data_IF_626755365512
#
_entry.id   IF_626755365512
#
_cell.length_a   1.000
_cell.length_b   1.000
_cell.length_c   1.000
_cell.angle_alpha   90.00
_cell.angle_beta   90.00
_cell.angle_gamma   90.00
#
_symmetry.space_group_name_H-M   'P 1'
#
loop_
_entity.id
_entity.type
_entity.pdbx_description
1 polymer ?
#
# COMPACT_ATOMS: atom_id res chain seq x y z
N UNK A 1 8.79 18.03 2.27
CA UNK A 1 8.00 17.48 1.39
C UNK A 1 7.42 16.27 2.32
N UNK A 2 6.01 16.11 3.16
CA UNK A 2 5.56 14.76 3.81
C UNK A 2 4.97 14.33 2.38
N UNK A 3 4.95 12.83 2.51
CA UNK A 3 4.49 12.07 1.20
C UNK A 3 2.91 11.47 1.79
N UNK A 4 2.17 11.85 1.66
CA UNK A 4 0.99 11.34 2.08
C UNK A 4 0.73 10.05 0.87
N UNK A 5 1.15 8.69 1.29
CA UNK A 5 0.99 7.56 0.42
C UNK A 5 -0.59 7.31 0.08
N UNK A 6 -1.30 7.51 0.18
CA UNK A 6 -2.81 7.18 0.39
C UNK A 6 -3.34 8.35 -0.29
N UNK A 7 -2.89 9.41 -0.40
CA UNK A 7 -3.70 10.55 -0.94
C UNK A 7 -4.20 10.39 -2.80
N UNK A 8 -5.70 10.38 -2.55
CA UNK A 8 -6.19 10.70 -4.13
C UNK A 8 -5.68 8.91 -4.50
N UNK A 9 -5.76 7.90 -3.88
CA UNK A 9 -5.66 6.71 -4.11
C UNK A 9 -7.35 5.67 -4.05
N UNK A 10 -7.85 5.59 -5.31
CA UNK A 10 -8.61 4.10 -5.02
C UNK A 10 -8.13 2.43 -5.61
N UNK A 11 -7.54 2.71 -6.31
CA UNK A 11 -7.13 1.59 -6.85
C UNK A 11 -5.55 1.53 -6.30
N UNK A 12 -5.29 -0.20 -5.92
CA UNK A 12 -4.16 -0.37 -5.54
C UNK A 12 -4.00 -1.61 -6.07
N UNK A 13 -2.33 -2.63 -6.36
CA UNK A 13 -2.16 -3.71 -6.27
C UNK A 13 -1.17 -4.08 -5.17
N UNK A 14 -1.13 -4.97 -4.25
CA UNK A 14 -0.65 -5.13 -3.32
C UNK A 14 0.25 -6.66 -3.71
N UNK A 15 1.43 -6.01 -4.30
CA UNK A 15 2.32 -7.89 -4.75
C UNK A 15 3.44 -8.66 -3.68
N UNK A 16 3.33 -9.61 -3.49
CA UNK A 16 3.92 -10.28 -2.90
C UNK A 16 3.54 -10.41 -1.37
N UNK A 17 1.94 -10.29 -1.57
CA UNK A 17 1.10 -10.00 -0.37
C UNK A 17 1.16 -10.86 1.04
N UNK A 18 1.45 -12.04 0.58
CA UNK A 18 1.59 -12.80 1.80
C UNK A 18 2.11 -12.47 2.82
N UNK A 19 1.51 -12.66 4.32
CA UNK A 19 0.32 -13.23 4.27
C UNK A 19 -0.46 -12.44 4.52
N UNK A 20 -0.39 -10.93 4.22
CA UNK A 20 -1.96 -10.16 3.46
C UNK A 20 -1.55 -8.85 4.99
N UNK A 21 -0.55 -8.62 5.45
CA UNK A 21 -0.54 -7.56 6.39
C UNK A 21 -0.42 -6.22 5.55
N UNK A 22 -0.26 -5.90 4.50
CA UNK A 22 -0.28 -4.79 3.32
C UNK A 22 -1.51 -4.63 3.17
N UNK A 23 -2.44 -5.51 2.57
CA UNK A 23 -3.68 -5.58 2.37
C UNK A 23 -4.47 -5.46 3.47
N UNK A 24 -4.25 -5.85 4.87
CA UNK A 24 -4.94 -5.46 5.73
C UNK A 24 -4.91 -3.91 6.04
N UNK A 25 -3.44 -3.35 6.12
CA UNK A 25 -3.87 -1.70 6.21
C UNK A 25 -4.57 -1.01 5.04
N UNK A 26 -4.35 -1.33 3.51
CA UNK A 26 -5.29 -0.88 2.70
C UNK A 26 -6.19 -0.99 2.55
N UNK A 27 -7.60 -2.33 3.30
CA UNK A 27 -8.20 -2.19 3.74
C UNK A 27 -8.63 -1.16 5.30
N UNK A 28 -8.56 -0.97 5.64
CA UNK A 28 -8.44 -0.17 6.87
C UNK A 28 -8.64 1.33 6.72
N UNK A 29 -7.77 1.83 5.54
CA UNK A 29 -7.02 2.97 5.24
C UNK A 29 -8.39 3.27 4.50
N UNK A 30 -8.26 2.43 3.34
CA UNK A 30 -9.14 3.01 2.27
C UNK A 30 -10.47 3.08 2.05
N UNK A 31 -10.39 1.31 2.50
CA UNK A 31 -12.08 0.96 2.56
C UNK A 31 -12.70 1.59 4.00
N UNK A 32 -11.98 1.60 5.32
CA UNK A 32 -12.81 1.64 6.27
C UNK A 32 -12.60 3.50 6.48
N UNK A 33 -11.61 3.77 5.85
CA UNK A 33 -11.39 5.05 6.54
C UNK A 33 -10.38 5.53 7.32
N UNK A 34 -9.59 4.71 7.57
CA UNK A 34 -8.77 4.56 9.37
C UNK A 34 -7.54 6.14 9.16
N UNK A 35 -7.22 6.65 9.82
CA UNK A 35 -6.33 7.32 10.12
C UNK A 35 -4.80 6.21 9.76
N UNK A 36 -3.91 6.70 9.29
CA UNK A 36 -2.31 6.19 8.86
C UNK A 36 -1.49 6.78 8.85
N UNK A 37 0.19 6.60 9.06
CA UNK A 37 0.81 7.16 9.58
C UNK A 37 1.18 8.41 10.83
N UNK A 38 1.59 9.00 10.56
CA UNK A 38 2.52 9.94 11.80
C UNK A 38 1.13 10.69 12.82
N UNK A 39 0.43 11.08 11.94
CA UNK A 39 -0.85 11.89 12.17
C UNK A 39 -1.73 10.96 13.26
N UNK A 40 -2.05 9.57 12.96
CA UNK A 40 -2.53 8.63 13.94
C UNK A 40 -1.49 8.29 14.69
N UNK A 41 -0.33 8.18 14.86
CA UNK A 41 0.58 8.37 16.00
C UNK A 41 0.54 9.39 16.67
N UNK A 42 0.79 10.89 16.38
CA UNK A 42 0.60 12.03 17.02
C UNK A 42 -0.50 12.35 17.63
N UNK A 43 -1.96 12.15 17.16
CA UNK A 43 -3.29 11.55 17.62
C UNK A 43 -3.22 10.47 18.96
N UNK A 44 -2.70 9.45 18.93
CA UNK A 44 -2.55 8.61 19.86
C UNK A 44 -1.85 9.17 21.07
N UNK A 45 -0.42 9.62 20.50
CA UNK A 45 0.31 10.25 21.62
C UNK A 45 -0.37 11.87 21.95
N UNK A 46 -0.77 12.34 21.57
CA UNK A 46 -1.23 13.66 22.38
C UNK A 46 -2.82 13.37 23.32
N UNK A 47 -3.67 11.88 22.71
CA UNK A 47 -4.73 11.42 23.35
C UNK A 47 -4.40 10.70 24.85
N UNK A 48 -2.68 10.01 24.35
CA UNK A 48 -2.40 9.38 25.80
C UNK A 48 -1.87 10.45 26.69
N UNK A 49 -0.61 11.24 26.33
CA UNK A 49 -0.21 12.19 26.81
C UNK A 49 -1.54 13.09 28.01
N UNK A 50 -2.85 13.64 27.03
CA UNK A 50 -3.89 14.23 27.62
C UNK A 50 -4.28 13.22 28.85
N UNK A 51 -4.28 12.21 28.40
CA UNK A 51 -5.07 11.09 29.89
C UNK A 51 -4.30 10.65 30.92
N UNK A 52 -2.58 10.37 30.51
CA UNK A 52 -1.79 10.61 31.57
C UNK A 52 -1.93 11.69 32.55
N UNK A 53 -2.08 13.03 31.86
CA UNK A 53 -1.88 14.56 32.58
C UNK A 53 -3.29 14.56 33.25
N UNK A 54 -4.09 13.66 32.94
CA UNK A 54 -5.67 13.51 34.15
C UNK A 54 -5.50 12.90 35.40
N UNK A 55 -4.74 11.63 34.73
CA UNK A 55 -4.48 10.80 35.98
C UNK A 55 -3.45 11.27 36.99
N UNK A 56 -2.34 12.11 36.61
CA UNK A 56 -1.49 12.60 37.90
C UNK A 56 -1.56 14.19 38.39
N UNK A 57 -2.80 14.61 37.85
CA UNK A 57 -2.88 15.93 38.96
C UNK A 57 -3.23 15.78 40.06
N UNK A 58 -2.51 16.36 41.12
CA UNK A 58 -2.66 16.78 42.52
C UNK A 58 -4.00 16.99 42.62
N UNK A 59 -4.85 16.53 43.50
CA UNK A 59 -6.66 16.92 43.92
C UNK A 59 -6.65 18.59 44.65
N UNK A 60 -7.41 19.57 43.23
CA UNK A 60 -8.30 20.53 43.37
C UNK A 60 -9.50 20.54 42.65
N UNK A 61 -10.25 21.14 43.41
CA UNK A 61 -11.51 21.12 43.21
C UNK A 61 -11.95 20.94 41.81
N UNK A 62 -12.90 20.63 41.20
CA UNK A 62 -13.25 20.86 39.89
C UNK A 62 -13.82 22.03 39.69
N UNK A 63 -13.08 22.48 38.66
CA UNK A 63 -13.61 23.46 37.13
C UNK A 63 -14.05 22.10 36.64
N UNK A 64 -15.37 22.32 36.36
CA UNK A 64 -15.79 22.00 35.00
C UNK A 64 -15.37 22.71 33.59
N UNK A 65 -14.18 21.87 33.14
CA UNK A 65 -13.90 22.30 31.70
C UNK A 65 -14.97 21.65 30.98
N UNK A 66 -15.96 22.07 30.46
CA UNK A 66 -16.09 20.98 29.43
C UNK A 66 -15.69 21.01 28.33
N UNK A 67 -15.12 19.86 27.99
CA UNK A 67 -14.00 19.33 27.05
C UNK A 67 -15.32 19.37 26.04
N UNK A 68 -15.21 20.07 24.98
CA UNK A 68 -15.54 20.29 23.93
C UNK A 68 -15.25 18.66 23.03
N UNK A 69 -15.85 17.61 23.08
CA UNK A 69 -15.66 16.50 22.47
C UNK A 69 -15.25 16.94 21.00
N UNK A 70 -14.24 17.47 20.57
CA UNK A 70 -14.24 17.45 19.08
C UNK A 70 -13.85 16.25 18.81
N UNK A 71 -15.06 15.77 18.02
CA UNK A 71 -15.54 14.41 17.58
C UNK A 71 -14.39 13.89 16.72
N UNK A 72 -14.03 12.50 16.89
CA UNK A 72 -13.05 12.46 16.06
C UNK A 72 -13.25 12.62 14.45
N UNK A 73 -12.70 12.85 12.94
CA UNK A 73 -13.35 13.52 11.89
C UNK A 73 -13.83 11.89 11.37
N UNK A 74 -14.80 12.13 11.39
CA UNK A 74 -15.96 10.89 10.62
C UNK A 74 -14.99 10.36 9.39
N UNK A 75 -14.61 8.80 10.07
CA UNK A 75 -13.63 8.32 8.72
C UNK A 75 -14.45 7.85 7.33
N UNK A 76 -14.42 8.82 6.41
CA UNK A 76 -15.35 8.20 5.17
C UNK A 76 -14.88 7.84 4.23
N UNK A 77 -15.62 6.33 3.76
CA UNK A 77 -15.29 5.17 3.34
C UNK A 77 -15.34 5.94 1.67
N UNK A 78 -13.91 5.71 1.20
CA UNK A 78 -13.86 6.00 -0.36
C UNK A 78 -14.95 5.30 -1.50
N UNK A 79 -15.26 6.12 -2.26
CA UNK A 79 -16.33 5.36 -3.06
C UNK A 79 -15.51 4.66 -4.35
N UNK A 80 -15.86 3.53 -4.64
CA UNK A 80 -15.14 3.11 -5.59
C UNK A 80 -13.93 2.08 -5.46
N UNK A 81 -13.01 1.83 -4.11
CA UNK A 81 -11.97 1.60 -3.89
C UNK A 81 -11.77 0.15 -4.57
N UNK A 82 -10.42 -0.17 -5.25
CA UNK A 82 -10.46 -1.71 -5.78
C UNK A 82 -8.85 -2.34 -5.18
N UNK A 83 -8.83 -3.13 -4.40
CA UNK A 83 -7.64 -3.16 -3.94
C UNK A 83 -7.36 -5.19 -4.76
N UNK A 84 -6.07 -5.06 -5.14
CA UNK A 84 -5.69 -6.41 -5.72
C UNK A 84 -4.63 -6.94 -5.29
N UNK A 85 -4.87 -8.16 -4.59
CA UNK A 85 -4.11 -8.83 -3.74
C UNK A 85 -2.96 -10.01 -4.77
N UNK A 86 -1.77 -10.23 -4.75
CA UNK A 86 -1.36 -11.12 -5.24
C UNK A 86 0.15 -11.88 -5.10
N UNK A 87 -0.34 -13.03 -5.03
CA UNK A 87 1.31 -13.89 -4.53
C UNK A 87 1.03 -15.47 -4.85
N UNK A 88 2.55 -15.78 -4.53
CA UNK A 88 2.46 -17.19 -4.66
C UNK A 88 2.13 -17.68 -4.03
N UNK A 89 1.99 -17.64 -2.92
CA UNK A 89 1.26 -18.52 -1.61
C UNK A 89 -0.38 -17.78 -1.23
N UNK A 90 -0.89 -19.65 -0.84
CA UNK A 90 -2.14 -18.87 -0.87
C UNK A 90 -2.58 -18.07 0.66
N UNK A 91 -3.32 -16.82 0.18
CA UNK A 91 -3.48 -16.08 1.38
C UNK A 91 -5.12 -16.01 1.84
N UNK A 92 -5.52 -16.20 3.19
CA UNK A 92 -7.14 -16.27 3.46
C UNK A 92 -7.59 -15.17 2.68
N UNK A 93 -8.70 -15.57 2.13
CA UNK A 93 -9.87 -14.07 1.65
C UNK A 93 -10.00 -13.21 2.75
N UNK A 94 -9.45 -12.11 2.37
CA UNK A 94 -9.70 -10.59 3.13
C UNK A 94 -11.14 -9.92 2.26
N UNK A 95 -11.79 -9.01 3.36
CA UNK A 95 -13.09 -8.40 2.83
C UNK A 95 -12.68 -6.99 1.86
N UNK A 96 -13.42 -7.23 0.51
CA UNK A 96 -12.92 -6.02 -0.12
C UNK A 96 -12.14 -6.17 -1.10
N UNK A 97 -10.98 -7.05 -1.10
CA UNK A 97 -9.69 -7.28 -1.45
C UNK A 97 -9.94 -8.45 -2.50
N UNK A 98 -9.59 -8.42 -3.93
CA UNK A 98 -9.35 -9.18 -4.48
C UNK A 98 -7.68 -10.45 -4.47
N UNK A 99 -7.91 -11.17 -3.81
CA UNK A 99 -6.91 -11.91 -4.06
C UNK A 99 -6.55 -12.82 -5.12
N UNK A 100 -5.56 -12.62 -6.09
CA UNK A 100 -4.88 -13.84 -6.90
C UNK A 100 -3.69 -14.63 -6.30
N UNK A 101 -3.66 -15.57 -6.42
CA UNK A 101 -2.39 -16.89 -6.24
C UNK A 101 -2.07 -17.14 -7.79
N UNK A 102 -0.98 -16.14 -8.12
CA UNK A 102 -0.49 -16.10 -9.19
C UNK A 102 1.54 -15.48 -8.82
N UNK A 103 2.31 -15.91 -10.27
CA UNK A 103 3.30 -15.49 -10.20
C UNK A 103 3.66 -14.35 -10.79
N UNK A 104 4.08 -13.04 -10.09
CA UNK A 104 4.30 -11.80 -10.58
C UNK A 104 5.64 -11.69 -11.73
N UNK A 105 6.58 -12.77 -11.83
CA UNK A 105 7.23 -12.91 -12.77
C UNK A 105 6.71 -13.80 -14.64
N UNK A 106 5.35 -14.36 -14.20
CA UNK A 106 4.91 -14.92 -15.02
C UNK A 106 3.98 -14.17 -16.21
N UNK A 107 4.31 -13.78 -17.20
CA UNK A 107 3.89 -12.85 -18.27
C UNK A 107 2.05 -12.73 -18.05
N UNK A 108 1.94 -14.28 -18.31
CA UNK A 108 0.49 -14.35 -17.59
C UNK A 108 -0.08 -13.57 -16.59
N UNK A 109 0.56 -12.70 -15.57
CA UNK A 109 -0.27 -12.41 -14.54
C UNK A 109 -1.15 -11.00 -15.01
N UNK A 110 -0.19 -10.51 -15.77
CA UNK A 110 -0.87 -9.05 -16.26
C UNK A 110 -1.92 -9.30 -16.65
N UNK A 111 -2.50 -10.08 -17.77
CA UNK A 111 -3.58 -10.27 -18.06
C UNK A 111 -4.62 -10.46 -17.05
N UNK A 112 -4.57 -11.44 -15.96
CA UNK A 112 -5.27 -11.77 -14.82
C UNK A 112 -5.27 -10.55 -13.59
N UNK A 113 -4.32 -9.90 -13.58
CA UNK A 113 -4.51 -8.28 -12.72
C UNK A 113 -4.83 -7.33 -13.54
N UNK A 114 -5.27 -7.21 -14.89
CA UNK A 114 -5.82 -6.36 -15.59
C UNK A 114 -7.60 -6.93 -15.33
N UNK A 115 -7.49 -8.40 -15.68
CA UNK A 115 -9.00 -8.37 -15.46
C UNK A 115 -10.19 -9.08 -14.06
N UNK A 116 -9.11 -8.80 -13.33
CA UNK A 116 -9.28 -8.33 -11.94
C UNK A 116 -9.80 -7.06 -11.82
N UNK A 117 -8.41 -6.33 -12.12
CA UNK A 117 -9.10 -5.00 -11.92
C UNK A 117 -10.34 -4.07 -12.48
N UNK A 118 -10.34 -4.53 -13.55
CA UNK A 118 -11.07 -4.26 -14.78
C UNK A 118 -12.52 -5.91 -15.71
N UNK A 119 -13.42 -6.21 -14.75
CA UNK A 119 -13.85 -7.34 -15.55
C UNK A 119 -14.38 -7.26 -16.64
N UNK A 120 -14.40 -5.59 -17.51
CA UNK A 120 -14.72 -5.87 -19.10
C UNK A 120 -13.50 -5.93 -20.01
N UNK A 121 -11.83 -6.17 -19.55
CA UNK A 121 -10.94 -6.26 -20.04
C UNK A 121 -11.10 -7.46 -21.06
N UNK A 122 -10.78 -6.89 -21.83
CA UNK A 122 -10.84 -8.22 -22.94
C UNK A 122 -9.22 -8.22 -23.36
N UNK A 123 -8.56 -9.57 -23.18
CA UNK A 123 -7.33 -9.58 -23.50
C UNK A 123 -6.80 -9.88 -25.10
N UNK A 124 -8.04 -9.94 -26.05
CA UNK A 124 -7.43 -9.85 -27.85
C UNK A 124 -7.70 -8.48 -28.30
N UNK A 125 -8.05 -7.21 -27.20
CA UNK A 125 -7.73 -5.36 -27.81
C UNK A 125 -6.61 -5.56 -27.68
N UNK A 126 -5.75 -5.09 -28.53
CA UNK A 126 -4.72 -4.74 -28.80
C UNK A 126 -4.06 -3.66 -27.67
N UNK A 127 -4.68 -2.94 -26.95
CA UNK A 127 -4.49 -2.08 -26.32
C UNK A 127 -4.14 -3.18 -24.38
N UNK A 128 -3.06 -3.59 -24.26
CA UNK A 128 -2.34 -3.83 -23.30
C UNK A 128 -2.72 -2.91 -21.90
N UNK A 129 -3.17 -1.61 -22.11
CA UNK A 129 -3.38 -0.73 -20.79
C UNK A 129 -5.01 -1.00 -20.40
N UNK A 130 -4.75 -1.11 -18.90
CA UNK A 130 -5.88 -1.08 -18.30
C UNK A 130 -6.76 0.02 -18.54
N UNK A 131 -8.03 0.29 -18.75
CA UNK A 131 -9.61 1.21 -18.77
C UNK A 131 -8.89 1.93 -17.96
N UNK A 132 -9.30 1.37 -16.48
CA UNK A 132 -8.77 2.28 -15.20
C UNK A 132 -7.12 2.00 -14.84
N UNK A 133 -6.37 2.66 -15.10
CA UNK A 133 -4.86 2.42 -14.28
C UNK A 133 -5.02 2.38 -13.02
N UNK A 134 -4.14 1.86 -12.23
CA UNK A 134 -3.95 2.26 -10.79
C UNK A 134 -3.15 2.98 -10.47
N UNK A 135 -3.18 3.53 -9.22
CA UNK A 135 -2.89 4.84 -8.48
C UNK A 135 -1.55 4.31 -8.09
N UNK A 136 -1.74 3.10 -7.08
CA UNK A 136 -0.16 2.82 -6.31
C UNK A 136 -0.73 1.30 -6.05
N UNK A 137 0.66 0.72 -6.50
CA UNK A 137 1.48 -0.50 -6.66
C UNK A 137 2.27 -0.53 -4.96
N UNK A 138 2.44 -1.23 -4.49
CA UNK A 138 2.77 -1.81 -3.11
C UNK A 138 3.76 -3.17 -3.57
N UNK A 139 4.73 -3.67 -3.07
CA UNK A 139 5.67 -4.67 -3.61
C UNK A 139 6.47 -4.63 -1.61
N UNK A 140 5.79 -5.90 -0.62
CA UNK A 140 6.98 -6.02 0.03
C UNK A 140 7.89 -7.40 0.26
N UNK A 141 7.84 -8.19 -1.17
CA UNK A 141 8.57 -8.86 -1.40
C UNK A 141 9.73 -9.32 -0.87
N UNK A 142 10.12 -10.39 -0.06
CA UNK A 142 11.65 -10.24 0.43
C UNK A 142 11.37 -12.11 0.02
N UNK A 143 13.16 -12.38 -0.61
CA UNK A 143 13.27 -13.75 -0.48
C UNK A 143 13.43 -14.26 0.87
N UNK A 144 13.47 -15.60 1.13
CA UNK A 144 14.41 -16.13 2.04
C UNK A 144 15.36 -16.07 2.66
N UNK A 145 16.12 -15.42 3.51
CA UNK A 145 17.25 -15.13 3.84
C UNK A 145 18.20 -16.27 4.29
N UNK A 146 19.54 -16.30 3.34
CA UNK A 146 20.23 -17.67 2.92
C UNK A 146 21.30 -17.46 4.33
N UNK A 147 21.46 -16.28 4.41
CA UNK A 147 22.47 -15.44 4.89
C UNK A 147 23.64 -15.39 3.95
N UNK A 148 23.88 -15.60 3.03
CA UNK A 148 24.78 -15.26 1.54
C UNK A 148 23.95 -13.83 1.44
N UNK A 149 24.65 -13.03 2.21
CA UNK A 149 24.04 -11.56 1.07
C UNK A 149 24.26 -10.82 0.08
N UNK A 150 25.02 -11.46 -0.84
CA UNK A 150 25.06 -10.97 -2.15
C UNK A 150 24.10 -12.29 -2.87
N UNK A 151 23.67 -13.30 -2.25
CA UNK A 151 22.81 -14.23 -3.20
C UNK A 151 21.14 -13.41 -3.13
N UNK A 152 21.04 -13.34 -1.74
CA UNK A 152 19.93 -12.97 -0.85
C UNK A 152 19.66 -11.30 -1.65
N UNK A 153 20.38 -10.32 -2.10
CA UNK A 153 20.51 -8.99 -3.12
C UNK A 153 19.80 -9.47 -3.85
N UNK A 154 20.91 -10.18 -4.69
CA UNK A 154 20.18 -10.55 -5.91
C UNK A 154 18.72 -10.92 -6.66
N UNK A 155 18.37 -12.11 -5.46
CA UNK A 155 17.15 -12.71 -5.69
C UNK A 155 16.25 -11.34 -5.61
N UNK A 156 16.49 -10.56 -4.57
CA UNK A 156 15.80 -9.62 -4.00
C UNK A 156 15.28 -8.67 -5.50
N UNK A 157 16.27 -8.28 -6.12
CA UNK A 157 16.53 -7.56 -7.26
C UNK A 157 15.56 -8.22 -8.22
N UNK A 158 16.06 -9.36 -8.40
CA UNK A 158 15.21 -9.74 -9.92
C UNK A 158 13.72 -9.68 -9.12
N UNK A 159 13.43 -10.11 -7.86
CA UNK A 159 11.41 -9.82 -7.37
C UNK A 159 11.21 -8.69 -7.96
N UNK A 160 12.44 -7.21 -7.18
CA UNK A 160 12.24 -6.29 -7.41
C UNK A 160 11.37 -5.52 -9.33
N UNK A 161 12.72 -6.28 -9.72
CA UNK A 161 12.60 -5.88 -11.33
C UNK A 161 11.15 -6.48 -11.67
N UNK A 162 10.85 -7.81 -11.14
CA UNK A 162 9.18 -8.19 -11.90
C UNK A 162 8.37 -7.20 -11.47
N UNK A 163 8.66 -7.32 -10.07
CA UNK A 163 7.08 -6.18 -9.64
C UNK A 163 6.94 -4.69 -10.31
N UNK A 164 8.29 -3.89 -10.33
CA UNK A 164 8.35 -2.99 -11.44
C UNK A 164 7.74 -2.96 -12.68
N UNK A 165 8.38 -4.48 -13.66
CA UNK A 165 7.54 -4.28 -14.94
C UNK A 165 6.10 -4.77 -14.66
N UNK A 166 5.27 -5.27 -13.76
CA UNK A 166 4.26 -4.78 -13.80
C UNK A 166 3.65 -3.71 -13.26
N UNK A 167 4.26 -3.46 -12.53
CA UNK A 167 3.93 -1.96 -11.94
C UNK A 167 3.62 -1.16 -13.07
N UNK A 168 4.74 -0.72 -14.21
CA UNK A 168 4.85 -0.25 -15.47
C UNK A 168 3.53 -0.49 -16.18
N UNK A 169 2.52 -1.24 -16.56
CA UNK A 169 1.78 -1.84 -17.56
C UNK A 169 0.53 -1.39 -16.62
N UNK A 170 0.43 -1.39 -15.26
CA UNK A 170 -0.72 -1.07 -14.99
C UNK A 170 -0.74 0.48 -14.36
N UNK A 171 -0.02 1.05 -13.98
CA UNK A 171 0.56 2.46 -13.10
C UNK A 171 -0.13 3.52 -14.39
N UNK A 172 -0.86 4.66 -13.56
CA UNK A 172 -1.31 5.65 -14.07
C UNK A 172 0.23 6.80 -14.51
N UNK A 173 -0.19 7.39 -15.09
CA UNK A 173 1.45 8.68 -15.11
C UNK A 173 0.77 9.54 -13.97
N UNK A 174 2.44 9.17 -13.25
CA UNK A 174 2.08 9.62 -12.29
C UNK A 174 1.37 9.19 -10.56
N UNK A 175 1.11 7.71 -11.12
CA UNK A 175 0.91 6.63 -9.91
C UNK A 175 2.28 6.31 -8.91
N UNK A 176 2.26 5.71 -7.72
CA UNK A 176 2.91 5.59 -7.19
C UNK A 176 3.55 4.07 -6.54
N UNK A 177 4.54 3.78 -6.86
CA UNK A 177 5.59 2.37 -6.70
C UNK A 177 5.52 2.62 -5.65
N UNK A 178 5.87 1.70 -4.84
CA UNK A 178 6.43 1.50 -2.94
C UNK A 178 7.01 -0.24 -2.98
N UNK A 179 8.44 -0.26 -2.82
CA UNK A 179 8.68 -1.84 -2.64
C UNK A 179 9.96 -1.90 -1.67
N UNK A 180 9.79 -2.75 -1.09
CA UNK A 180 11.06 -2.78 0.09
C UNK A 180 12.11 -3.20 -0.85
N UNK A 181 13.53 -2.86 -0.47
CA UNK A 181 14.50 -3.10 -0.78
C UNK A 181 15.40 -3.03 0.11
N UNK A 182 16.82 -4.71 -0.41
CA UNK A 182 17.37 -4.29 1.20
C UNK A 182 18.80 -3.38 0.39
N UNK A 183 19.33 -3.14 1.17
CA UNK A 183 20.43 -2.28 1.03
C UNK A 183 21.80 -3.08 1.29
N UNK A 184 22.36 -3.33 -0.27
CA UNK A 184 23.88 -3.67 -0.19
C UNK A 184 24.90 -2.19 0.16
N UNK A 185 26.41 -2.94 0.76
CA UNK A 185 27.49 -2.03 0.63
C UNK A 185 27.26 -1.36 -0.37
N UNK A 186 26.81 -0.66 -1.59
CA UNK A 186 27.08 0.14 -2.60
C UNK A 186 25.89 0.64 -3.14
N UNK A 187 25.17 0.89 -2.48
CA UNK A 187 23.36 1.60 -2.96
C UNK A 187 23.54 2.90 -2.20
N UNK A 188 23.71 3.81 -2.41
CA UNK A 188 23.22 5.23 -1.94
C UNK A 188 22.65 5.48 -2.75
N UNK A 189 21.32 5.50 -2.42
CA UNK A 189 19.97 5.71 -2.87
C UNK A 189 18.82 5.74 -4.14
N UNK A 190 18.47 4.35 -4.31
CA UNK A 190 17.70 3.81 -5.17
C UNK A 190 16.15 4.12 -4.87
N UNK A 191 16.17 5.75 -4.95
CA UNK A 191 14.71 6.23 -4.95
C UNK A 191 13.74 6.17 -5.67
N UNK A 192 13.75 5.12 -6.60
CA UNK A 192 12.97 4.97 -8.04
C UNK A 192 11.68 5.26 -7.67
N UNK A 193 11.14 7.12 -7.89
CA UNK A 193 10.58 7.62 -8.46
C UNK A 193 10.48 7.37 -10.43
N UNK A 194 9.43 6.20 -10.30
CA UNK A 194 8.81 6.05 -11.36
C UNK A 194 7.42 7.20 -11.79
N UNK A 195 7.92 8.78 -12.31
CA UNK A 195 7.16 9.58 -12.73
C UNK A 195 7.05 9.12 -14.45
N UNK A 196 6.30 8.69 -15.05
CA UNK A 196 5.78 8.52 -15.90
C UNK A 196 5.15 9.20 -16.92
N UNK A 197 5.78 10.34 -16.98
CA UNK A 197 6.06 11.18 -17.57
C UNK A 197 5.11 11.41 -19.39
N UNK A 198 4.43 11.19 -19.85
CA UNK A 198 3.31 11.89 -20.83
C UNK A 198 3.88 13.08 -21.77
N UNK A 199 5.12 12.52 -22.33
CA UNK A 199 5.09 13.56 -23.22
C UNK A 199 3.62 14.05 -24.08
N UNK A 200 3.25 15.35 -24.56
CA UNK A 200 2.23 15.42 -25.24
C UNK A 200 2.95 15.49 -26.83
#
# INVERSE_FOLDING_TARGET
MEYDLFKDVTRVVDLCAAPGSWSQVLSRVLIKGENFGRQAWEDQDAKLSQMMRGVFAPTEPQRNIELEDEEPPELKPRKDVKIVAIDLQPMSPLQGIITLKADITHPATVPLLLKALDPTYDPTSKSQHASHPVDLVLSDGAPDVTGLHDLDIYVQSQLLFAALNLALCVLRPGGKFVAKIFRGRNVDLLGIKAQVQSSK
#
